data_IF_483682848335
#
_entry.id   IF_483682848335
#
_cell.length_a   1.000
_cell.length_b   1.000
_cell.length_c   1.000
_cell.angle_alpha   90.00
_cell.angle_beta   90.00
_cell.angle_gamma   90.00
#
_symmetry.space_group_name_H-M   'P 1'
#
loop_
_entity.id
_entity.type
_entity.pdbx_description
1 polymer ?
#
# COMPACT_ATOMS: atom_id res chain seq x y z
N UNK A 1 6.60 -26.25 -0.27
CA UNK A 1 5.17 -26.37 0.09
C UNK A 1 5.33 -25.12 0.77
N UNK A 2 4.22 -24.97 1.64
CA UNK A 2 3.42 -23.83 2.79
C UNK A 2 4.56 -23.46 3.53
N UNK A 3 4.81 -22.40 3.81
CA UNK A 3 5.68 -21.58 5.07
C UNK A 3 5.11 -20.33 5.05
N UNK A 4 5.31 -20.58 6.89
CA UNK A 4 4.80 -19.46 7.54
C UNK A 4 5.95 -18.05 7.38
N UNK A 5 5.14 -17.07 7.53
CA UNK A 5 5.79 -15.53 6.88
C UNK A 5 7.51 -15.51 8.00
N UNK A 6 7.26 -15.72 9.22
CA UNK A 6 8.77 -15.57 9.68
C UNK A 6 9.72 -16.57 9.80
N UNK A 7 9.25 -17.99 9.04
CA UNK A 7 10.22 -18.90 8.59
C UNK A 7 10.82 -18.56 7.15
N UNK A 8 10.14 -18.07 6.60
CA UNK A 8 10.48 -17.98 5.05
C UNK A 8 11.48 -16.41 5.13
N UNK A 9 10.86 -15.73 5.95
CA UNK A 9 11.77 -14.05 5.26
C UNK A 9 12.78 -14.37 6.60
N UNK A 10 13.01 -14.98 7.73
CA UNK A 10 14.27 -14.67 8.58
C UNK A 10 15.29 -15.85 8.48
N UNK A 11 14.20 -17.31 8.71
CA UNK A 11 15.16 -18.59 8.70
C UNK A 11 15.73 -18.81 6.98
N UNK A 12 14.76 -18.56 6.43
CA UNK A 12 15.10 -19.43 4.71
C UNK A 12 15.62 -17.95 4.39
N UNK A 13 15.87 -16.83 4.82
CA UNK A 13 16.51 -15.01 4.17
C UNK A 13 15.65 -15.28 2.80
N UNK A 14 14.41 -15.20 3.08
CA UNK A 14 13.58 -14.87 1.85
C UNK A 14 14.25 -15.49 0.25
N UNK A 15 15.03 -16.52 0.49
CA UNK A 15 15.76 -17.52 -0.58
C UNK A 15 14.70 -18.12 -1.46
N UNK A 16 13.50 -18.93 -0.62
CA UNK A 16 12.66 -19.73 -1.22
C UNK A 16 11.83 -19.06 -1.95
N UNK A 17 11.31 -18.82 -3.70
CA UNK A 17 10.42 -18.56 -4.61
C UNK A 17 9.49 -18.27 -4.31
N UNK A 18 8.45 -17.26 -4.07
CA UNK A 18 6.88 -17.10 -4.12
C UNK A 18 6.22 -17.69 -5.04
N UNK A 19 5.56 -18.57 -4.80
CA UNK A 19 4.43 -18.45 -5.92
C UNK A 19 3.43 -17.89 -5.29
N UNK A 20 2.72 -18.28 -4.43
CA UNK A 20 1.19 -17.92 -3.86
C UNK A 20 1.78 -17.14 -2.22
N UNK A 21 0.54 -16.06 -1.86
CA UNK A 21 0.57 -15.71 -1.09
C UNK A 21 -0.84 -15.56 0.00
N UNK A 22 -1.05 -16.74 0.80
CA UNK A 22 -2.51 -16.70 1.60
C UNK A 22 -2.13 -15.99 3.38
N UNK A 23 -3.55 -16.29 3.27
CA UNK A 23 -3.98 -15.15 4.72
C UNK A 23 -5.12 -16.50 5.39
N UNK A 24 -3.77 -17.21 6.14
CA UNK A 24 -4.78 -18.09 6.84
C UNK A 24 -5.70 -17.97 8.33
N UNK A 25 -6.75 -17.77 7.96
CA UNK A 25 -7.83 -17.54 9.65
C UNK A 25 -8.18 -15.89 8.78
N UNK A 26 -8.15 -15.07 7.74
CA UNK A 26 -8.28 -13.79 7.85
C UNK A 26 -10.18 -13.74 7.55
N UNK A 27 -10.44 -15.13 6.93
CA UNK A 27 -11.86 -14.92 6.42
C UNK A 27 -12.76 -14.95 7.67
N UNK A 28 -12.02 -16.03 8.97
CA UNK A 28 -12.96 -15.83 9.86
C UNK A 28 -12.80 -14.64 11.01
N UNK A 29 -11.21 -14.05 10.72
CA UNK A 29 -11.29 -12.19 11.45
C UNK A 29 -12.95 -11.56 11.21
N UNK A 30 -12.45 -10.67 12.32
CA UNK A 30 -13.55 -9.28 12.38
C UNK A 30 -12.53 -8.00 12.59
N UNK A 31 -12.79 -7.36 12.11
CA UNK A 31 -12.29 -6.08 13.18
C UNK A 31 -13.10 -5.82 14.24
N UNK A 32 -11.71 -5.10 14.84
CA UNK A 32 -12.65 -4.54 16.48
C UNK A 32 -13.41 -3.14 16.04
N UNK A 33 -14.36 -2.84 17.32
CA UNK A 33 -14.57 -2.09 17.30
C UNK A 33 -14.34 -0.99 16.89
N UNK A 34 -12.92 -0.50 17.74
CA UNK A 34 -12.29 0.64 17.54
C UNK A 34 -11.74 0.88 16.11
N UNK A 35 -11.57 -0.14 15.49
CA UNK A 35 -10.89 -0.30 14.39
C UNK A 35 -12.06 0.44 12.84
N UNK A 36 -13.27 0.19 13.19
CA UNK A 36 -14.28 0.55 12.69
C UNK A 36 -14.68 1.96 13.02
N UNK A 37 -14.62 2.75 14.38
CA UNK A 37 -14.89 3.82 14.53
C UNK A 37 -14.08 4.58 14.03
N UNK A 38 -12.99 4.14 14.27
CA UNK A 38 -11.17 4.89 13.84
C UNK A 38 -11.08 5.15 11.93
N UNK A 39 -11.96 4.28 11.42
CA UNK A 39 -12.04 4.62 9.76
C UNK A 39 -13.48 5.55 9.67
N UNK A 40 -15.00 5.51 10.42
CA UNK A 40 -15.92 5.87 10.57
C UNK A 40 -15.50 7.59 10.19
N UNK A 41 -15.01 7.72 11.58
CA UNK A 41 -14.79 9.12 11.75
C UNK A 41 -13.34 9.90 11.44
N UNK A 42 -12.87 9.31 10.97
CA UNK A 42 -11.65 9.40 10.36
C UNK A 42 -11.45 10.98 9.14
N UNK A 43 -11.04 11.86 8.75
CA UNK A 43 -11.50 12.94 8.16
C UNK A 43 -9.95 12.09 6.13
N UNK A 44 -9.23 11.82 6.64
CA UNK A 44 -8.12 10.64 6.22
C UNK A 44 -7.82 9.54 6.41
N UNK A 45 -7.49 8.69 5.22
CA UNK A 45 -6.71 7.36 6.10
C UNK A 45 -5.61 7.56 4.50
N UNK A 46 -4.62 7.25 5.54
CA UNK A 46 -2.97 6.66 4.66
C UNK A 46 -3.02 5.60 4.74
N UNK A 47 -2.81 5.07 3.52
CA UNK A 47 -1.90 3.60 3.09
C UNK A 47 -0.41 3.67 3.03
N UNK A 48 -0.02 3.79 3.86
CA UNK A 48 1.40 3.80 4.12
C UNK A 48 2.26 3.04 3.20
N UNK A 49 3.65 3.39 2.91
CA UNK A 49 4.77 3.10 1.71
C UNK A 49 5.22 1.18 2.42
N UNK A 50 4.04 0.63 2.67
CA UNK A 50 4.58 -0.75 3.56
C UNK A 50 4.48 -1.53 1.79
N UNK A 51 5.15 -2.76 2.62
CA UNK A 51 4.52 -3.64 1.44
C UNK A 51 3.17 -4.16 1.05
N UNK A 52 2.21 -4.10 0.02
CA UNK A 52 1.23 -4.58 -0.11
C UNK A 52 0.98 -5.84 -0.11
N UNK A 53 1.78 -7.20 -0.65
CA UNK A 53 0.65 -8.45 -0.50
C UNK A 53 1.26 -9.01 1.10
N UNK A 54 2.46 -8.65 1.67
CA UNK A 54 2.45 -9.20 3.60
C UNK A 54 2.31 -8.13 4.47
N UNK A 55 2.32 -6.58 4.17
CA UNK A 55 1.85 -5.52 5.54
C UNK A 55 0.47 -5.28 4.87
N UNK A 56 0.01 -4.32 3.51
CA UNK A 56 -1.07 -3.88 3.74
C UNK A 56 -1.94 -4.67 3.24
N UNK A 57 -2.41 -5.62 2.42
CA UNK A 57 -2.95 -7.01 1.72
C UNK A 57 -3.44 -8.17 3.31
N UNK A 58 -2.84 -8.47 3.94
CA UNK A 58 -3.33 -9.22 5.48
C UNK A 58 -4.47 -8.15 6.13
N UNK A 59 -4.52 -7.05 6.01
CA UNK A 59 -4.94 -5.60 6.98
C UNK A 59 -6.64 -6.14 6.22
N UNK A 60 -6.33 -5.88 4.44
CA UNK A 60 -7.72 -5.46 3.45
C UNK A 60 -7.95 -7.00 3.47
N UNK A 61 -7.83 -7.99 3.80
CA UNK A 61 -8.01 -9.75 3.62
C UNK A 61 -9.30 -9.66 4.90
N UNK A 62 -9.29 -8.77 5.77
CA UNK A 62 -10.34 -9.16 7.09
C UNK A 62 -11.57 -8.84 6.70
N UNK A 63 -12.40 -9.47 6.46
CA UNK A 63 -13.90 -9.03 5.96
C UNK A 63 -14.65 -7.50 6.77
N UNK A 64 -14.95 -6.80 6.34
CA UNK A 64 -15.56 -5.83 6.78
C UNK A 64 -14.67 -3.92 6.27
N UNK A 65 -13.39 -4.54 6.32
CA UNK A 65 -11.96 -3.75 6.10
C UNK A 65 -12.32 -2.85 5.01
N UNK A 66 -12.23 -3.57 3.98
CA UNK A 66 -12.45 -2.50 2.35
C UNK A 66 -14.05 -1.81 2.44
N UNK A 67 -14.90 -2.34 3.11
CA UNK A 67 -16.22 -1.93 3.12
C UNK A 67 -16.17 -0.76 4.14
N UNK A 68 -15.56 -0.54 5.03
CA UNK A 68 -15.87 0.57 6.43
C UNK A 68 -14.75 1.71 5.53
N UNK A 69 -13.93 1.09 5.01
CA UNK A 69 -12.47 2.41 4.25
C UNK A 69 -13.48 3.12 2.80
N UNK A 70 -14.35 2.36 1.82
CA UNK A 70 -15.14 2.69 0.96
C UNK A 70 -16.27 3.79 1.98
N UNK A 71 -16.78 2.91 3.24
CA UNK A 71 -18.19 4.10 3.71
C UNK A 71 -16.96 5.16 4.19
N UNK A 72 -16.49 5.23 4.47
CA UNK A 72 -15.75 6.27 5.02
C UNK A 72 -15.30 7.24 3.81
N UNK A 73 -15.07 7.06 2.20
CA UNK A 73 -14.86 8.32 0.98
C UNK A 73 -16.17 8.59 0.45
N UNK A 74 -16.97 7.68 1.04
CA UNK A 74 -18.52 7.74 0.37
C UNK A 74 -18.91 8.80 1.23
N UNK A 75 -18.18 8.96 2.50
CA UNK A 75 -18.57 10.80 3.21
C UNK A 75 -17.92 11.43 3.34
N UNK A 76 -16.94 11.16 2.58
CA UNK A 76 -15.96 12.34 2.23
C UNK A 76 -14.69 12.42 2.55
N UNK A 77 -14.24 11.51 3.20
CA UNK A 77 -12.70 10.89 3.85
C UNK A 77 -12.13 10.74 2.66
N UNK A 78 -10.57 11.33 2.67
CA UNK A 78 -9.59 11.14 1.62
C UNK A 78 -8.71 9.91 1.75
N UNK A 79 -8.55 8.88 1.04
CA UNK A 79 -8.02 7.67 1.06
C UNK A 79 -6.68 8.14 0.18
N UNK A 80 -5.29 8.06 0.84
CA UNK A 80 -4.11 8.43 0.08
C UNK A 80 -3.10 7.49 0.46
N UNK A 81 -2.73 6.91 -0.71
CA UNK A 81 -1.53 6.24 -0.26
C UNK A 81 -0.46 6.82 -0.94
N UNK A 82 0.81 6.13 0.03
CA UNK A 82 2.38 6.48 -0.40
C UNK A 82 2.95 5.41 -1.32
N UNK A 83 3.27 5.25 -2.00
CA UNK A 83 4.51 4.68 -3.02
C UNK A 83 5.62 3.82 -2.22
N UNK A 84 5.43 2.56 -1.77
CA UNK A 84 6.54 1.20 -1.33
C UNK A 84 8.12 1.61 -2.47
N UNK A 85 7.31 1.74 -3.59
CA UNK A 85 8.75 1.65 -4.78
C UNK A 85 9.16 2.66 -5.11
N UNK A 86 10.44 3.38 -4.92
CA UNK A 86 11.32 4.36 -5.82
C UNK A 86 12.49 3.87 -6.54
N UNK A 87 12.09 4.45 -8.29
CA UNK A 87 13.49 3.83 -8.71
C UNK A 87 13.50 2.48 -9.70
N UNK A 88 12.11 2.02 -9.65
CA UNK A 88 11.83 0.63 -10.04
C UNK A 88 12.01 -0.59 -8.91
N UNK A 89 12.54 -0.44 -7.77
CA UNK A 89 12.99 -1.07 -6.59
C UNK A 89 11.94 -0.46 -5.32
N UNK A 90 11.99 -1.49 -4.28
CA UNK A 90 11.32 -1.29 -2.60
C UNK A 90 12.49 -0.39 -2.11
N UNK A 91 12.39 0.61 -1.17
CA UNK A 91 13.62 0.95 -0.54
C UNK A 91 13.94 -0.54 0.65
N UNK A 92 13.18 -0.89 0.73
CA UNK A 92 13.46 -1.78 2.16
C UNK A 92 12.78 -3.06 1.77
N UNK A 93 12.95 -4.24 2.72
CA UNK A 93 12.53 -5.29 2.59
C UNK A 93 12.25 -5.96 1.45
N UNK A 94 11.68 -6.95 1.26
CA UNK A 94 11.32 -8.07 0.26
C UNK A 94 10.64 -7.50 -1.17
N UNK A 95 9.49 -6.31 -0.86
CA UNK A 95 8.83 -5.76 -1.67
C UNK A 95 8.48 -5.81 -3.42
N UNK A 96 9.76 -5.92 -3.60
CA UNK A 96 10.35 -5.78 -5.16
C UNK A 96 10.56 -7.53 -5.39
N UNK A 97 11.06 -7.89 -4.59
CA UNK A 97 11.22 -9.51 -5.33
C UNK A 97 10.03 -9.93 -4.94
N UNK A 98 8.99 -10.01 -3.89
CA UNK A 98 7.50 -10.60 -4.15
C UNK A 98 6.90 -10.22 -4.95
N UNK A 99 6.34 -8.77 -5.11
CA UNK A 99 6.05 -8.34 -6.41
C UNK A 99 6.07 -9.26 -7.82
N UNK A 100 7.46 -9.14 -7.63
CA UNK A 100 7.93 -9.63 -9.26
C UNK A 100 7.17 -11.53 -9.54
N UNK A 101 7.76 -11.80 -7.86
CA UNK A 101 7.41 -13.34 -7.99
C UNK A 101 5.66 -13.27 -8.16
N UNK A 102 4.84 -12.59 -7.51
CA UNK A 102 3.32 -12.66 -7.69
C UNK A 102 2.93 -12.10 -8.80
N UNK A 103 4.07 -12.04 -10.13
CA UNK A 103 3.62 -11.36 -11.45
C UNK A 103 2.96 -9.78 -11.63
N UNK A 104 3.34 -9.27 -10.29
CA UNK A 104 3.07 -7.78 -10.26
C UNK A 104 4.02 -7.37 -11.00
N UNK A 105 3.68 -6.17 -11.58
CA UNK A 105 4.95 -5.03 -12.00
C UNK A 105 5.60 -4.31 -10.65
N UNK A 106 6.94 -4.14 -10.64
CA UNK A 106 7.38 -3.67 -9.51
C UNK A 106 7.62 -2.15 -9.92
N UNK A 107 6.50 -1.38 -9.58
CA UNK A 107 6.08 0.01 -9.82
C UNK A 107 4.75 0.79 -9.36
N UNK A 108 5.13 1.78 -9.05
CA UNK A 108 3.91 2.74 -8.33
C UNK A 108 2.99 2.07 -9.24
N UNK A 109 2.64 1.79 -10.59
CA UNK A 109 1.46 1.27 -10.93
C UNK A 109 0.71 -0.42 -11.15
N UNK A 110 1.63 -0.80 -10.24
CA UNK A 110 1.64 -1.80 -10.21
C UNK A 110 0.74 -2.73 -8.83
N UNK A 111 1.56 -1.24 -7.67
CA UNK A 111 1.13 -1.34 -6.45
C UNK A 111 -0.25 -0.97 -6.36
N UNK A 112 -0.74 0.27 -7.42
CA UNK A 112 -1.87 0.74 -7.80
C UNK A 112 -2.92 0.12 -8.38
N UNK A 113 -2.42 -1.13 -8.89
CA UNK A 113 -3.40 -1.97 -9.76
C UNK A 113 -3.29 -3.18 -8.32
N UNK A 114 -3.00 -3.37 -8.12
CA UNK A 114 -3.05 -4.22 -6.60
C UNK A 114 -3.79 -4.01 -5.85
N UNK A 115 -3.91 -2.81 -5.14
CA UNK A 115 -4.66 -1.69 -4.42
C UNK A 115 -5.61 -1.30 -4.72
N UNK A 116 -6.54 -2.27 -6.21
CA UNK A 116 -7.30 -0.88 -7.10
C UNK A 116 -8.65 -0.54 -6.66
N UNK A 117 -8.87 0.25 -6.77
CA UNK A 117 -10.16 1.28 -5.84
C UNK A 117 -9.95 1.21 -4.52
N UNK A 118 -8.86 1.50 -4.00
CA UNK A 118 -8.90 1.90 -2.47
C UNK A 118 -8.65 2.93 -2.04
N UNK A 119 -8.29 3.89 -3.02
CA UNK A 119 -7.31 5.42 -2.74
C UNK A 119 -7.91 6.03 -3.63
N UNK A 120 -7.59 7.56 -3.47
CA UNK A 120 -8.68 8.85 -4.00
C UNK A 120 -7.31 9.14 -5.04
N UNK A 121 -5.68 9.34 -3.71
CA UNK A 121 -4.67 9.72 -4.27
C UNK A 121 -3.60 8.98 -4.31
N UNK A 122 -2.32 8.76 -4.73
CA UNK A 122 -1.55 8.20 -4.72
C UNK A 122 0.02 9.24 -5.02
N UNK A 123 0.88 9.39 -3.78
CA UNK A 123 2.16 9.99 -3.82
C UNK A 123 3.25 8.96 -4.43
N UNK A 124 3.95 9.74 -5.37
CA UNK A 124 5.03 9.14 -6.12
C UNK A 124 6.11 10.06 -5.99
N UNK A 125 7.19 9.07 -5.69
CA UNK A 125 8.80 9.94 -5.42
C UNK A 125 8.61 10.71 -6.75
N UNK A 126 9.16 11.96 -6.96
CA UNK A 126 9.16 13.01 -7.65
C UNK A 126 9.88 12.69 -8.90
N UNK A 127 10.91 12.41 -8.99
CA UNK A 127 12.19 11.44 -10.08
C UNK A 127 10.99 10.58 -10.68
N UNK A 128 10.18 9.98 -10.21
CA UNK A 128 9.66 8.65 -11.14
C UNK A 128 8.52 8.92 -11.45
N UNK A 129 7.89 10.02 -11.31
CA UNK A 129 6.39 10.52 -11.87
C UNK A 129 6.86 11.17 -13.11
N UNK A 130 6.75 10.27 -14.47
CA UNK A 130 7.01 10.56 -15.84
C UNK A 130 5.86 10.61 -16.05
N UNK A 131 5.32 11.37 -17.41
CA UNK A 131 3.97 11.41 -17.88
C UNK A 131 3.50 9.69 -18.13
N UNK A 132 4.32 8.75 -18.27
CA UNK A 132 4.19 7.52 -18.89
C UNK A 132 3.43 6.97 -17.53
N UNK A 133 4.32 7.23 -16.43
CA UNK A 133 3.88 6.47 -15.38
C UNK A 133 2.46 7.26 -14.76
N UNK A 134 2.08 8.20 -14.74
CA UNK A 134 0.80 8.89 -14.26
C UNK A 134 -0.13 8.52 -15.92
N UNK A 135 -0.03 7.99 -16.94
CA UNK A 135 -0.94 7.87 -17.19
C UNK A 135 -1.21 5.86 -17.00
N UNK A 136 -0.11 5.36 -16.66
CA UNK A 136 -0.19 3.79 -16.09
C UNK A 136 -0.89 4.18 -14.45
N UNK A 137 -0.79 4.89 -14.15
CA UNK A 137 -1.67 5.41 -12.95
C UNK A 137 -3.30 5.36 -12.64
N UNK A 138 -3.56 6.18 -14.25
CA UNK A 138 -5.00 6.95 -14.24
C UNK A 138 -5.93 5.76 -13.89
N UNK A 139 -5.60 4.63 -14.76
CA UNK A 139 -6.98 3.34 -14.63
C UNK A 139 -7.34 3.07 -13.09
N UNK A 140 -6.17 3.40 -11.67
CA UNK A 140 -6.17 2.56 -11.05
C UNK A 140 -6.64 3.88 -9.37
N UNK A 141 -6.03 4.83 -10.13
CA UNK A 141 -6.06 6.36 -8.46
C UNK A 141 -6.01 7.30 -9.29
N UNK A 142 -7.20 7.96 -8.45
CA UNK A 142 -7.85 9.18 -9.19
C UNK A 142 -6.99 10.67 -9.57
N UNK A 143 -5.96 10.72 -8.73
CA UNK A 143 -4.91 11.54 -8.56
C UNK A 143 -3.48 10.92 -8.12
N UNK A 144 -2.34 11.20 -8.98
CA UNK A 144 -1.02 10.62 -8.75
C UNK A 144 -0.60 12.18 -8.38
N UNK A 145 0.50 12.28 -7.53
CA UNK A 145 1.35 13.55 -7.09
C UNK A 145 2.28 12.96 -6.95
N UNK A 146 3.73 13.69 -7.07
CA UNK A 146 5.04 13.73 -7.06
C UNK A 146 5.23 14.59 -5.76
N UNK A 147 5.78 13.98 -4.88
CA UNK A 147 6.60 14.41 -3.50
C UNK A 147 7.93 13.48 -3.64
N UNK A 148 8.15 14.26 -2.37
CA UNK A 148 9.71 13.16 -2.18
C UNK A 148 9.09 12.51 -0.75
N UNK A 149 9.37 11.04 -1.12
CA UNK A 149 8.38 9.91 -0.58
C UNK A 149 9.57 9.05 -0.02
N UNK A 150 11.23 9.32 0.07
CA UNK A 150 12.06 8.97 0.54
C UNK A 150 12.04 8.91 2.49
N UNK A 151 11.28 8.29 3.10
CA UNK A 151 11.72 8.63 4.88
C UNK A 151 12.84 8.37 5.30
N UNK A 152 13.98 9.37 5.31
CA UNK A 152 15.64 8.99 5.86
C UNK A 152 15.56 9.22 7.06
N UNK A 153 14.85 10.69 7.68
CA UNK A 153 15.15 11.50 8.78
C UNK A 153 13.42 11.59 9.55
N UNK A 154 13.60 12.31 10.77
CA UNK A 154 12.52 13.20 10.92
C UNK A 154 11.75 13.91 10.17
N UNK A 155 13.05 14.82 9.68
CA UNK A 155 12.41 15.86 8.67
C UNK A 155 11.92 15.37 7.59
N UNK A 156 12.26 14.19 7.18
CA UNK A 156 11.84 13.49 5.78
C UNK A 156 10.60 12.74 6.07
N UNK A 157 10.37 12.22 7.22
CA UNK A 157 8.65 11.24 7.25
C UNK A 157 7.80 12.85 7.70
N UNK A 158 7.95 13.99 8.53
CA UNK A 158 7.17 15.15 8.50
C UNK A 158 6.93 15.90 7.11
N UNK A 159 7.72 15.74 5.67
CA UNK A 159 7.19 16.58 4.80
C UNK A 159 6.62 15.32 3.86
N UNK A 160 6.24 14.25 4.11
CA UNK A 160 5.95 12.98 3.77
C UNK A 160 4.34 13.33 4.34
N UNK A 161 4.21 13.38 5.75
CA UNK A 161 3.19 13.48 5.95
C UNK A 161 2.48 14.80 5.70
N UNK A 162 3.44 15.99 5.70
CA UNK A 162 2.48 17.11 4.95
C UNK A 162 1.93 16.88 3.94
N UNK A 163 2.82 16.32 3.08
CA UNK A 163 2.17 15.76 1.64
C UNK A 163 1.18 15.49 1.20
N UNK A 164 1.08 14.17 2.15
CA UNK A 164 -0.30 13.50 2.40
C UNK A 164 -1.21 14.47 2.80
N UNK A 165 -1.38 15.47 3.81
CA UNK A 165 -2.42 16.52 4.27
C UNK A 165 -3.11 17.31 3.15
N UNK A 166 -1.60 17.68 2.57
CA UNK A 166 -1.86 18.76 1.06
C UNK A 166 -2.88 17.90 0.28
N UNK A 167 -3.14 16.74 0.03
CA UNK A 167 -3.72 16.38 -0.90
C UNK A 167 -5.50 16.65 -1.02
N UNK A 168 -5.93 17.38 -1.82
CA UNK A 168 -7.40 17.56 -1.77
C UNK A 168 -8.15 16.56 -2.51
#
# INVERSE_FOLDING_TARGET
GWMEFQPWFVGAQAKPEVLEVAFDGADAARPTAETLEALAAAERIVIAPSNPLISIAPILAIPGIREAIAAARARGAKVVGVSPIVGGKALKGPADRMLAAAGLDVSPAGVAKHLTELMDAFLVETSDLTPALAAALTPHVRKSVAAPIVMSDDAARLAVARAVLAVS
#
